data_IF_609836984894
#
_entry.id   IF_609836984894
#
_cell.length_a   1.000
_cell.length_b   1.000
_cell.length_c   1.000
_cell.angle_alpha   90.00
_cell.angle_beta   90.00
_cell.angle_gamma   90.00
#
_symmetry.space_group_name_H-M   'P 1'
#
loop_
_entity.id
_entity.type
_entity.pdbx_description
1 polymer ?
#
# COMPACT_ATOMS: atom_id res chain seq x y z
N UNK A 1 2.99 -1.21 17.68
CA UNK A 1 3.88 -0.38 18.02
C UNK A 1 4.55 -1.35 17.17
N UNK A 2 4.54 -2.53 17.04
CA UNK A 2 5.76 -3.50 16.26
C UNK A 2 5.50 -3.93 15.01
N UNK A 3 4.38 -3.81 14.62
CA UNK A 3 3.83 -3.68 13.09
C UNK A 3 4.36 -2.90 12.59
N UNK A 4 3.66 -1.56 12.39
CA UNK A 4 4.08 -0.29 12.04
C UNK A 4 5.79 -0.28 11.68
N UNK A 5 6.59 -0.36 12.96
CA UNK A 5 8.17 0.08 13.06
C UNK A 5 8.86 -1.08 11.63
N UNK A 6 8.50 -2.23 12.02
CA UNK A 6 8.87 -3.17 10.57
C UNK A 6 8.55 -3.15 9.69
N UNK A 7 7.45 -2.81 9.02
CA UNK A 7 6.53 -2.47 7.84
C UNK A 7 7.15 -1.14 7.40
N UNK A 8 6.70 0.30 7.60
CA UNK A 8 7.52 1.38 7.22
C UNK A 8 8.55 1.44 7.13
N UNK A 9 9.63 0.85 7.96
CA UNK A 9 11.07 0.57 7.71
C UNK A 9 11.36 -0.20 6.53
N UNK A 10 10.84 -1.32 6.17
CA UNK A 10 10.89 -1.79 5.12
C UNK A 10 10.14 -1.29 3.95
N UNK A 11 9.38 -0.58 3.88
CA UNK A 11 8.66 0.68 2.72
C UNK A 11 9.85 1.68 2.43
N UNK A 12 10.19 2.15 3.27
CA UNK A 12 11.16 3.13 2.66
C UNK A 12 12.77 2.31 2.10
N UNK A 13 13.13 1.09 2.57
CA UNK A 13 13.94 0.34 2.16
C UNK A 13 13.89 0.32 0.24
N UNK A 14 12.75 -0.21 0.64
CA UNK A 14 12.71 -0.60 -1.08
C UNK A 14 12.87 0.71 -2.53
N UNK A 15 12.65 2.14 -2.19
CA UNK A 15 13.48 2.57 -3.11
C UNK A 15 14.67 3.16 -3.26
N UNK A 16 15.48 2.58 -2.46
CA UNK A 16 16.72 2.72 -1.91
C UNK A 16 17.07 1.68 -3.00
N UNK A 17 16.68 0.70 -2.30
CA UNK A 17 17.23 -0.74 -3.37
C UNK A 17 17.51 -0.89 -4.43
N UNK A 18 15.78 -0.09 -5.06
CA UNK A 18 15.71 -0.20 -6.80
C UNK A 18 16.37 0.70 -7.18
N UNK A 19 16.98 0.46 -8.39
CA UNK A 19 17.41 1.42 -9.16
C UNK A 19 16.26 1.84 -10.74
N UNK A 20 15.46 1.00 -10.89
CA UNK A 20 14.49 1.10 -12.18
C UNK A 20 13.12 0.95 -11.59
N UNK A 21 11.96 1.54 -12.05
CA UNK A 21 10.82 1.39 -11.89
C UNK A 21 10.16 0.37 -11.65
N UNK A 22 10.69 -0.86 -13.04
CA UNK A 22 10.19 -2.06 -12.76
C UNK A 22 10.50 -2.88 -11.37
N UNK A 23 11.93 -2.59 -11.28
CA UNK A 23 12.35 -3.09 -10.06
C UNK A 23 11.90 -3.24 -9.03
N UNK A 24 11.29 -1.79 -8.80
CA UNK A 24 10.79 -1.24 -7.27
C UNK A 24 9.01 -2.04 -7.17
N UNK A 25 8.81 -2.04 -8.70
CA UNK A 25 7.06 -3.26 -8.04
C UNK A 25 7.10 -4.30 -8.04
N UNK A 26 8.71 -5.07 -8.91
CA UNK A 26 9.01 -6.62 -8.56
C UNK A 26 9.37 -6.61 -6.50
N UNK A 27 9.96 -5.53 -6.49
CA UNK A 27 10.54 -5.80 -4.24
C UNK A 27 9.21 -5.55 -3.85
N UNK A 28 8.27 -4.56 -4.50
CA UNK A 28 7.00 -4.83 -4.03
C UNK A 28 5.75 -5.97 -4.19
N UNK A 29 5.99 -6.47 -5.36
CA UNK A 29 5.30 -7.44 -5.48
C UNK A 29 5.97 -8.81 -4.60
N UNK A 30 7.19 -8.82 -4.75
CA UNK A 30 7.85 -9.94 -3.58
C UNK A 30 7.51 -10.07 -1.93
N UNK A 31 7.50 -8.87 -1.67
CA UNK A 31 7.20 -8.63 -0.08
C UNK A 31 6.05 -8.61 0.16
N UNK A 32 4.83 -8.37 -1.16
CA UNK A 32 3.25 -8.43 -1.35
C UNK A 32 3.23 -10.55 -1.19
N UNK A 33 3.88 -10.96 -2.04
CA UNK A 33 3.82 -12.48 -1.67
C UNK A 33 4.21 -13.38 -0.93
N UNK A 34 5.47 -12.56 -0.09
CA UNK A 34 5.58 -13.17 1.06
C UNK A 34 4.42 -12.74 2.48
N UNK A 35 3.80 -11.38 2.56
CA UNK A 35 3.02 -11.57 3.33
C UNK A 35 1.87 -12.51 3.16
N UNK A 36 1.67 -12.44 2.37
CA UNK A 36 0.13 -13.54 1.46
C UNK A 36 0.65 -14.98 1.80
N UNK A 37 1.84 -15.42 1.84
CA UNK A 37 2.29 -16.79 2.01
C UNK A 37 2.69 -16.74 3.85
N UNK A 38 2.31 -15.84 4.20
CA UNK A 38 2.67 -16.02 5.63
C UNK A 38 0.77 -16.12 6.09
N UNK A 39 0.05 -15.30 5.49
CA UNK A 39 -1.18 -15.50 5.73
C UNK A 39 -1.58 -17.44 5.43
N UNK A 40 -1.58 -17.84 4.23
CA UNK A 40 -1.84 -19.33 3.83
C UNK A 40 -1.24 -19.86 5.21
N UNK A 41 -0.27 -19.98 5.64
CA UNK A 41 0.23 -20.34 6.45
C UNK A 41 -0.44 -20.39 8.03
N UNK A 42 -1.06 -19.18 8.43
CA UNK A 42 -1.82 -19.34 9.34
C UNK A 42 -3.37 -20.12 9.37
N UNK A 43 -4.34 -19.64 8.18
CA UNK A 43 -5.02 -19.93 7.99
C UNK A 43 -4.72 -21.52 7.87
N UNK A 44 -3.91 -22.32 6.58
CA UNK A 44 -3.70 -23.39 6.49
C UNK A 44 -3.64 -24.37 8.23
N UNK A 45 -2.75 -23.47 9.22
CA UNK A 45 -2.40 -23.98 10.26
C UNK A 45 -3.80 -24.21 11.53
N UNK A 46 -4.57 -23.17 11.30
CA UNK A 46 -5.86 -23.02 12.03
C UNK A 46 -6.77 -24.02 11.76
N UNK A 47 -6.97 -24.13 9.98
CA UNK A 47 -7.77 -25.59 9.52
C UNK A 47 -7.62 -26.67 10.02
N UNK A 48 -6.09 -27.26 9.96
CA UNK A 48 -5.58 -28.36 10.38
C UNK A 48 -5.47 -28.63 11.74
N UNK A 49 -5.28 -27.83 13.15
CA UNK A 49 -6.05 -27.60 14.51
C UNK A 49 -7.64 -27.71 14.53
N UNK A 50 -8.00 -26.74 13.81
CA UNK A 50 -9.58 -27.39 14.16
C UNK A 50 -10.13 -28.73 14.17
N UNK A 51 -9.43 -29.03 12.76
CA UNK A 51 -10.32 -30.65 11.97
C UNK A 51 -9.42 -31.81 13.16
N UNK A 52 -8.39 -31.14 13.49
CA UNK A 52 -7.78 -32.50 14.78
C UNK A 52 -8.74 -32.36 16.25
N UNK A 53 -9.20 -31.58 16.15
CA UNK A 53 -9.71 -30.95 17.61
C UNK A 53 -11.43 -31.65 17.23
N UNK A 54 -11.52 -32.18 16.43
CA UNK A 54 -13.25 -32.50 15.44
C UNK A 54 -13.02 -34.12 15.71
N UNK A 55 -11.80 -34.46 15.04
CA UNK A 55 -11.36 -36.32 15.27
C UNK A 55 -11.32 -36.50 16.46
N UNK A 56 -10.62 -35.70 17.81
CA UNK A 56 -10.27 -36.23 19.09
C UNK A 56 -11.27 -36.27 19.93
N UNK A 57 -11.89 -35.40 19.68
CA UNK A 57 -13.60 -35.30 20.84
C UNK A 57 -14.49 -35.82 20.28
N UNK A 58 -14.26 -36.59 19.26
CA UNK A 58 -15.15 -37.60 18.33
C UNK A 58 -17.14 -36.67 18.19
N UNK A 59 -17.04 -35.41 18.53
CA UNK A 59 -18.37 -34.58 18.27
C UNK A 59 -18.16 -34.08 17.13
N UNK A 60 -18.92 -34.88 15.85
CA UNK A 60 -19.49 -34.07 14.91
C UNK A 60 -20.24 -32.97 15.26
N UNK A 61 -19.79 -32.15 14.62
CA UNK A 61 -20.42 -30.56 14.96
C UNK A 61 -21.36 -30.29 15.61
N UNK A 62 -21.11 -29.72 17.04
CA UNK A 62 -22.93 -29.33 17.56
C UNK A 62 -23.65 -28.98 16.36
N UNK A 63 -24.92 -28.80 16.46
CA UNK A 63 -26.02 -28.74 15.41
C UNK A 63 -25.66 -27.64 15.20
N UNK A 64 -25.27 -26.53 15.90
CA UNK A 64 -25.03 -25.35 15.21
C UNK A 64 -23.86 -25.08 13.96
N UNK A 65 -22.94 -25.80 14.18
CA UNK A 65 -21.35 -25.32 13.21
C UNK A 65 -20.70 -24.39 13.54
N UNK A 66 -21.35 -23.80 14.81
CA UNK A 66 -19.91 -22.39 15.26
C UNK A 66 -18.98 -22.73 16.17
N UNK A 67 -18.23 -21.29 15.89
CA UNK A 67 -16.69 -21.61 16.58
C UNK A 67 -17.64 -21.31 18.65
N UNK A 68 -17.06 -22.34 19.29
CA UNK A 68 -17.09 -22.32 20.81
C UNK A 68 -16.08 -22.15 21.48
N UNK A 69 -16.65 -21.86 23.15
CA UNK A 69 -15.21 -22.28 23.92
C UNK A 69 -14.68 -23.61 23.84
N UNK A 70 -14.95 -24.35 23.33
CA UNK A 70 -14.31 -25.55 23.15
C UNK A 70 -12.90 -25.66 22.15
N UNK A 71 -13.34 -24.51 21.23
CA UNK A 71 -11.65 -24.66 20.41
C UNK A 71 -11.05 -23.41 20.89
N UNK A 72 -11.18 -23.00 21.78
CA UNK A 72 -9.52 -22.06 22.45
C UNK A 72 -8.58 -22.83 22.46
N UNK A 73 -8.15 -24.08 23.06
CA UNK A 73 -7.00 -24.79 23.25
C UNK A 73 -6.31 -24.95 21.47
N UNK A 74 -7.55 -25.25 20.55
CA UNK A 74 -6.72 -25.01 19.02
C UNK A 74 -6.14 -23.52 18.95
N UNK A 75 -6.78 -22.37 19.43
CA UNK A 75 -6.27 -21.35 19.10
C UNK A 75 -5.05 -20.94 19.88
N UNK A 76 -4.76 -21.50 21.23
CA UNK A 76 -3.93 -21.32 21.85
C UNK A 76 -2.70 -21.86 20.93
N UNK A 77 -2.57 -23.22 20.72
CA UNK A 77 -1.68 -23.62 19.47
C UNK A 77 -1.73 -22.80 18.50
N UNK A 78 -2.28 -22.55 17.88
CA UNK A 78 -2.02 -21.42 16.60
C UNK A 78 -1.37 -19.86 17.16
N UNK A 79 -1.43 -19.26 18.07
CA UNK A 79 -0.55 -18.27 18.31
C UNK A 79 0.51 -18.86 18.74
N UNK A 80 0.99 -19.82 19.40
CA UNK A 80 2.22 -20.40 19.68
C UNK A 80 2.95 -20.92 18.54
N UNK A 81 2.66 -21.38 17.54
CA UNK A 81 3.46 -21.68 15.93
C UNK A 81 3.14 -20.35 15.60
N UNK A 82 2.78 -19.30 15.37
CA UNK A 82 2.83 -17.88 14.67
C UNK A 82 3.72 -17.29 15.17
N UNK A 83 3.99 -17.03 16.46
CA UNK A 83 5.03 -16.30 17.68
C UNK A 83 6.49 -16.73 16.98
N UNK A 84 6.38 -18.25 17.38
CA UNK A 84 7.57 -19.30 17.38
C UNK A 84 7.91 -19.30 15.93
N UNK A 85 6.94 -19.22 15.03
CA UNK A 85 7.67 -19.07 13.30
C UNK A 85 8.17 -17.61 12.89
N UNK A 86 7.30 -16.49 13.53
CA UNK A 86 7.61 -15.05 13.24
C UNK A 86 8.79 -14.70 14.29
N UNK A 87 9.07 -14.92 15.28
CA UNK A 87 10.62 -14.80 16.32
C UNK A 87 11.71 -15.06 15.31
N UNK A 88 11.90 -16.62 15.07
CA UNK A 88 12.45 -17.83 14.30
C UNK A 88 12.84 -16.25 12.95
N UNK A 89 11.98 -15.79 11.98
CA UNK A 89 12.10 -15.15 11.00
C UNK A 89 12.98 -13.86 10.80
N UNK A 90 12.49 -13.73 12.41
CA UNK A 90 13.16 -11.96 12.60
C UNK A 90 14.20 -11.86 13.47
N UNK A 91 14.75 -13.24 13.91
CA UNK A 91 16.21 -13.89 14.40
C UNK A 91 17.02 -13.70 13.34
N UNK A 92 16.87 -14.75 12.23
CA UNK A 92 17.39 -15.00 11.02
C UNK A 92 17.59 -13.65 10.46
N UNK A 93 16.50 -12.64 9.83
CA UNK A 93 16.71 -11.52 9.57
C UNK A 93 17.93 -10.34 9.97
N UNK A 94 18.02 -10.47 11.10
CA UNK A 94 19.26 -9.74 11.79
C UNK A 94 20.40 -10.61 12.09
N UNK A 95 20.73 -11.84 12.29
CA UNK A 95 21.79 -12.48 12.11
C UNK A 95 22.58 -12.59 10.03
N UNK A 96 21.65 -12.56 9.98
CA UNK A 96 21.82 -12.41 8.05
C UNK A 96 22.08 -11.79 7.61
N UNK A 97 21.29 -10.58 7.68
CA UNK A 97 21.31 -9.33 7.21
C UNK A 97 22.77 -8.48 7.30
N UNK A 98 23.71 -8.57 7.35
CA UNK A 98 24.73 -7.56 7.50
C UNK A 98 24.64 -6.29 6.52
N UNK A 99 24.45 -5.37 7.23
CA UNK A 99 24.38 -3.58 6.54
C UNK A 99 25.78 -3.53 5.77
N UNK A 100 26.34 -3.59 4.80
CA UNK A 100 27.20 -2.61 4.12
C UNK A 100 27.20 -1.08 4.93
N UNK A 101 28.18 -0.32 5.84
CA UNK A 101 28.26 0.57 6.30
C UNK A 101 28.19 1.28 5.24
N UNK A 102 27.40 2.46 5.19
CA UNK A 102 27.21 3.81 3.79
C UNK A 102 28.58 4.05 4.33
N UNK A 103 29.73 3.68 3.53
CA UNK A 103 30.73 4.83 3.67
C UNK A 103 30.34 5.98 3.17
N UNK A 104 30.19 7.23 4.03
CA UNK A 104 30.18 8.43 4.04
C UNK A 104 30.93 8.90 2.42
N UNK A 105 30.15 8.90 1.63
CA UNK A 105 30.23 9.68 0.67
C UNK A 105 30.06 11.16 1.30
N UNK A 106 31.10 11.67 2.11
CA UNK A 106 31.32 13.19 2.46
C UNK A 106 30.93 13.65 2.02
N UNK A 107 30.00 14.16 1.50
CA UNK A 107 30.24 15.58 0.09
C UNK A 107 30.83 16.44 0.56
N UNK A 108 31.59 16.70 0.35
CA UNK A 108 33.17 17.38 0.57
C UNK A 108 32.79 18.72 0.54
N UNK A 109 32.19 19.29 2.17
CA UNK A 109 31.67 20.73 1.56
C UNK A 109 32.83 22.06 1.82
N UNK A 110 33.60 21.57 1.08
CA UNK A 110 34.64 22.11 0.52
C UNK A 110 35.31 22.69 -0.09
N UNK A 111 34.73 24.13 -0.83
CA UNK A 111 35.51 25.28 -1.17
C UNK A 111 35.39 26.30 -0.26
N UNK A 112 36.26 26.25 0.87
CA UNK A 112 36.07 27.81 1.60
C UNK A 112 36.60 28.96 0.30
N UNK A 113 36.31 30.07 0.82
CA UNK A 113 36.24 31.59 -0.13
C UNK A 113 37.52 31.08 -0.46
N UNK A 114 37.36 32.22 -1.66
CA UNK A 114 38.80 32.49 -2.37
C UNK A 114 38.22 33.98 -2.55
N UNK A 115 37.67 35.06 -1.86
CA UNK A 115 37.74 36.15 -2.25
C UNK A 115 39.82 36.72 -2.44
N UNK A 116 40.08 36.77 -2.91
CA UNK A 116 41.06 37.81 -3.08
C UNK A 116 41.31 38.26 -4.65
N UNK A 117 41.39 39.30 -4.67
CA UNK A 117 41.77 39.99 -5.96
C UNK A 117 43.67 40.18 -6.08
N UNK A 118 43.86 39.75 -7.49
CA UNK A 118 45.24 40.50 -7.56
C UNK A 118 45.60 40.23 -8.97
N UNK A 119 45.39 41.96 -9.57
CA UNK A 119 46.11 42.04 -10.84
C UNK A 119 47.46 41.72 -11.43
N UNK A 120 47.26 41.26 -12.31
CA UNK A 120 48.96 41.28 -13.17
C UNK A 120 48.20 41.29 -14.96
N UNK A 121 48.74 42.24 -15.38
CA UNK A 121 48.70 42.55 -16.83
C UNK A 121 49.52 41.46 -17.95
N UNK A 122 49.04 41.17 -19.18
CA UNK A 122 49.89 41.40 -20.24
C UNK A 122 49.66 40.42 -21.24
N UNK A 123 49.24 40.86 -22.66
CA UNK A 123 49.33 39.83 -23.78
C UNK A 123 48.24 39.75 -25.00
N UNK A 124 48.40 40.69 -25.76
CA UNK A 124 47.21 40.34 -26.88
C UNK A 124 47.39 39.10 -28.12
N UNK A 125 46.95 38.33 -28.36
CA UNK A 125 46.93 37.97 -30.02
C UNK A 125 45.61 36.65 -30.15
N UNK A 126 44.33 37.68 -30.60
CA UNK A 126 43.62 36.94 -32.37
C UNK A 126 43.46 35.38 -32.30
N UNK A 127 42.39 35.22 -32.74
CA UNK A 127 41.47 34.28 -33.62
C UNK A 127 40.52 33.56 -33.14
N UNK A 128 39.49 33.48 -33.55
CA UNK A 128 38.28 32.84 -33.51
C UNK A 128 37.82 31.39 -33.88
N UNK A 129 36.97 30.52 -33.19
CA UNK A 129 35.90 29.81 -33.75
C UNK A 129 34.99 28.94 -32.76
N UNK A 130 33.68 29.40 -32.36
CA UNK A 130 32.41 28.60 -32.26
C UNK A 130 32.66 27.29 -31.47
N UNK A 131 31.86 27.34 -30.48
CA UNK A 131 31.14 26.57 -29.52
C UNK A 131 30.07 27.32 -28.40
N UNK A 132 28.55 27.04 -29.41
CA UNK A 132 27.55 27.42 -27.95
C UNK A 132 27.68 26.41 -26.85
N UNK A 133 27.93 27.69 -25.56
CA UNK A 133 27.84 27.48 -24.52
C UNK A 133 26.58 27.31 -24.18
N UNK A 134 26.04 25.91 -23.92
CA UNK A 134 25.03 25.77 -23.58
C UNK A 134 24.75 26.13 -22.10
N UNK A 135 23.88 26.55 -21.75
CA UNK A 135 23.78 27.04 -20.53
C UNK A 135 22.61 26.05 -19.45
N UNK A 136 23.65 24.72 -19.75
CA UNK A 136 23.21 23.65 -18.15
C UNK A 136 23.03 24.39 -16.89
N UNK A 137 21.98 25.10 -16.98
CA UNK A 137 21.35 25.42 -15.31
C UNK A 137 21.38 24.12 -14.70
N UNK A 138 22.75 23.94 -14.00
CA UNK A 138 22.54 22.55 -13.04
C UNK A 138 21.49 23.58 -12.43
N UNK A 139 20.33 22.62 -12.42
CA UNK A 139 19.20 22.61 -11.60
C UNK A 139 19.54 21.79 -10.37
N UNK A 140 20.34 22.79 -9.33
CA UNK A 140 20.49 22.08 -7.80
C UNK A 140 19.42 21.54 -7.31
N UNK A 141 19.07 19.99 -7.43
CA UNK A 141 17.84 18.89 -6.62
C UNK A 141 18.03 19.33 -5.42
N UNK A 142 16.53 20.30 -5.30
CA UNK A 142 16.79 20.47 -3.96
C UNK A 142 15.84 19.34 -3.18
N UNK A 143 16.23 19.17 -2.53
CA UNK A 143 15.83 17.77 -1.83
C UNK A 143 14.48 17.85 -0.75
N UNK A 144 13.51 17.26 -0.81
CA UNK A 144 12.48 17.72 -0.34
C UNK A 144 12.65 17.06 1.32
N UNK A 145 12.61 18.40 2.21
CA UNK A 145 11.77 18.31 3.66
C UNK A 145 10.70 17.49 3.75
N UNK A 146 10.70 16.71 4.73
CA UNK A 146 9.72 16.04 5.38
C UNK A 146 8.41 16.77 5.30
N UNK A 147 8.33 17.92 6.49
CA UNK A 147 7.10 19.01 6.11
C UNK A 147 6.64 19.52 4.99
N UNK A 148 7.49 19.62 3.74
CA UNK A 148 7.01 20.09 2.49
C UNK A 148 6.52 18.92 1.80
N UNK A 149 6.21 18.08 1.93
CA UNK A 149 5.21 16.75 1.22
C UNK A 149 3.87 17.04 1.88
N UNK A 150 3.62 17.94 2.86
CA UNK A 150 2.47 18.54 3.41
C UNK A 150 1.91 19.54 2.48
N UNK A 151 2.41 19.85 1.45
CA UNK A 151 2.21 21.06 1.03
C UNK A 151 1.96 20.58 -0.53
N UNK A 152 2.35 19.35 -0.92
CA UNK A 152 2.23 18.71 -2.24
C UNK A 152 0.93 17.93 -2.57
N UNK A 153 -0.45 18.71 -3.57
CA UNK A 153 -1.83 17.93 -3.69
C UNK A 153 -1.19 16.64 -4.41
N UNK A 154 -0.42 15.96 -4.57
CA UNK A 154 -0.50 14.60 -4.97
C UNK A 154 -0.25 13.99 -4.16
N UNK A 155 0.49 14.32 -2.84
CA UNK A 155 0.68 13.42 -1.49
C UNK A 155 -0.83 12.84 -1.07
N UNK A 156 -1.60 14.25 -0.53
CA UNK A 156 -3.27 13.95 -0.50
C UNK A 156 -3.92 12.47 -1.29
N UNK A 157 -3.63 13.10 -2.89
CA UNK A 157 -4.63 12.17 -4.08
C UNK A 157 -4.09 10.82 -3.43
N UNK A 158 -2.69 10.69 -3.51
CA UNK A 158 -2.17 9.27 -3.21
C UNK A 158 -2.04 8.36 -1.81
N UNK A 159 -1.80 9.75 -0.72
CA UNK A 159 -2.25 8.47 0.20
C UNK A 159 -3.85 8.48 0.13
N UNK A 160 -4.51 9.06 0.09
CA UNK A 160 -5.83 8.82 0.20
C UNK A 160 -6.24 7.61 -1.03
N UNK A 161 -5.42 7.10 -2.19
CA UNK A 161 -5.73 6.26 -2.82
C UNK A 161 -5.42 4.84 -2.02
N UNK A 162 -4.28 4.97 -0.88
CA UNK A 162 -3.66 4.04 -0.38
C UNK A 162 -4.32 3.71 0.64
N UNK A 163 -4.94 4.62 1.44
CA UNK A 163 -5.61 4.78 2.88
C UNK A 163 -6.86 3.30 2.03
N UNK A 164 -7.76 4.06 1.36
CA UNK A 164 -8.80 3.65 0.71
C UNK A 164 -8.76 1.99 0.14
N UNK A 165 -7.17 1.43 -0.68
CA UNK A 165 -7.16 0.33 -1.18
C UNK A 165 -6.36 -0.30 0.12
N UNK A 166 -6.49 -0.39 1.64
CA UNK A 166 -6.10 -0.88 2.83
C UNK A 166 -7.30 -0.74 3.34
N UNK A 167 -8.31 0.14 3.54
CA UNK A 167 -9.20 -0.48 3.68
C UNK A 167 -10.09 -0.96 3.27
N UNK A 168 -10.32 -1.30 2.12
CA UNK A 168 -10.97 -2.23 1.06
C UNK A 168 -10.76 -3.66 1.54
N UNK A 169 -9.12 -3.80 1.86
CA UNK A 169 -8.78 -5.27 1.91
C UNK A 169 -9.24 -5.54 3.30
N UNK A 170 -8.63 -5.02 4.46
CA UNK A 170 -8.73 -4.67 5.88
C UNK A 170 -10.69 -5.02 6.23
N UNK A 171 -11.30 -4.47 5.79
CA UNK A 171 -12.50 -4.63 6.33
C UNK A 171 -12.58 -5.64 5.48
N UNK A 172 -12.86 -5.85 4.13
CA UNK A 172 -12.95 -7.63 3.49
C UNK A 172 -12.50 -8.65 4.39
N UNK A 173 -11.47 -8.22 4.66
CA UNK A 173 -10.76 -9.44 5.58
C UNK A 173 -11.24 -10.06 7.08
N UNK A 174 -11.90 -8.45 7.43
CA UNK A 174 -12.75 -8.91 9.38
C UNK A 174 -13.27 -9.45 8.89
N UNK A 175 -14.46 -9.00 8.16
CA UNK A 175 -16.19 -9.61 7.80
C UNK A 175 -15.97 -10.34 6.92
N UNK A 176 -15.12 -11.06 6.04
CA UNK A 176 -15.06 -12.18 4.88
C UNK A 176 -15.84 -13.47 5.84
N UNK A 177 -15.08 -14.04 7.41
CA UNK A 177 -15.06 -15.19 7.73
C UNK A 177 -16.85 -14.67 8.94
N UNK A 178 -17.89 -13.65 9.10
CA UNK A 178 -18.89 -13.48 9.89
C UNK A 178 -19.83 -13.67 8.50
N UNK A 179 -19.48 -13.42 6.81
CA UNK A 179 -20.35 -13.03 5.77
C UNK A 179 -20.47 -14.77 5.73
N UNK A 180 -19.23 -15.52 5.67
CA UNK A 180 -19.90 -16.51 5.50
C UNK A 180 -20.65 -17.87 6.54
N UNK A 181 -20.42 -17.09 7.64
CA UNK A 181 -20.98 -18.24 8.73
C UNK A 181 -22.27 -17.35 9.05
N UNK A 182 -22.01 -16.03 9.53
CA UNK A 182 -23.65 -15.69 9.91
C UNK A 182 -24.65 -14.99 8.39
N UNK A 183 -24.25 -14.81 7.44
CA UNK A 183 -24.94 -14.66 6.12
C UNK A 183 -25.39 -15.95 5.31
N UNK A 184 -24.26 -16.43 5.22
CA UNK A 184 -24.18 -17.72 4.51
C UNK A 184 -24.78 -18.81 5.26
N UNK A 185 -24.30 -19.39 6.76
CA UNK A 185 -24.89 -20.20 7.75
C UNK A 185 -23.86 -21.11 7.15
N UNK A 186 -22.96 -21.29 6.59
CA UNK A 186 -22.13 -22.04 6.04
C UNK A 186 -21.27 -22.69 7.38
N UNK A 187 -20.84 -23.84 7.24
CA UNK A 187 -19.68 -24.34 8.37
C UNK A 187 -19.07 -24.35 8.55
N UNK A 188 -18.27 -24.31 9.76
CA UNK A 188 -17.13 -23.58 10.36
C UNK A 188 -15.66 -23.79 9.29
N UNK A 189 -15.80 -24.71 8.74
CA UNK A 189 -14.59 -25.31 7.96
C UNK A 189 -14.28 -24.24 6.84
N UNK A 190 -16.01 -23.66 6.37
CA UNK A 190 -15.74 -22.59 5.43
C UNK A 190 -14.71 -20.90 5.72
N UNK A 191 -14.80 -20.97 7.30
CA UNK A 191 -14.36 -20.25 7.95
C UNK A 191 -12.92 -19.74 7.78
N UNK A 192 -11.85 -20.71 7.75
CA UNK A 192 -10.43 -21.14 6.60
C UNK A 192 -10.48 -21.33 5.38
N UNK A 193 -11.22 -22.35 5.04
CA UNK A 193 -11.27 -22.36 3.26
C UNK A 193 -11.53 -21.67 2.27
N UNK A 194 -12.40 -20.03 2.74
CA UNK A 194 -12.78 -18.89 2.08
C UNK A 194 -11.74 -18.42 1.91
N UNK A 195 -10.78 -18.05 3.01
CA UNK A 195 -9.79 -16.68 3.10
C UNK A 195 -8.70 -17.30 2.54
N UNK A 196 -8.38 -18.65 2.88
CA UNK A 196 -7.45 -19.70 1.94
C UNK A 196 -7.34 -19.15 0.73
N UNK A 197 -8.40 -19.42 0.02
CA UNK A 197 -8.56 -19.34 -1.56
C UNK A 197 -7.77 -17.82 -2.08
N UNK A 198 -8.73 -16.95 -1.34
CA UNK A 198 -8.59 -15.34 -1.30
C UNK A 198 -7.14 -15.10 -1.59
N UNK A 199 -6.20 -15.55 -0.17
CA UNK A 199 -4.93 -15.04 -0.63
C UNK A 199 -4.14 -16.19 -1.33
N UNK A 200 -4.53 -17.59 -1.31
CA UNK A 200 -3.94 -18.56 -2.61
C UNK A 200 -3.85 -17.85 -3.75
N UNK A 201 -5.15 -17.04 -4.29
CA UNK A 201 -5.18 -16.55 -5.56
C UNK A 201 -4.25 -15.02 -5.70
N UNK A 202 -3.95 -14.27 -4.31
CA UNK A 202 -3.71 -12.90 -4.00
C UNK A 202 -2.38 -13.62 -4.30
N UNK A 203 -1.78 -14.35 -3.98
CA UNK A 203 0.02 -14.78 -4.05
C UNK A 203 0.39 -15.01 -5.56
N UNK A 204 -0.79 -16.19 -6.40
CA UNK A 204 -0.64 -16.11 -7.59
C UNK A 204 -0.35 -15.16 -8.38
N UNK A 205 -1.41 -14.42 -8.43
CA UNK A 205 -2.31 -13.20 -8.68
C UNK A 205 -0.59 -11.73 -9.28
N UNK A 206 0.15 -12.23 -7.51
CA UNK A 206 1.62 -11.50 -7.76
C UNK A 206 2.82 -11.65 -8.14
N UNK A 207 2.22 -12.63 -8.50
CA UNK A 207 3.74 -13.63 -9.52
C UNK A 207 3.06 -13.25 -10.70
N UNK A 208 1.97 -13.40 -11.36
CA UNK A 208 1.20 -12.94 -12.42
C UNK A 208 1.61 -11.70 -13.14
N UNK A 209 1.44 -10.79 -12.27
CA UNK A 209 1.62 -9.14 -12.55
C UNK A 209 2.90 -9.08 -12.52
N UNK A 210 4.28 -9.37 -12.08
CA UNK A 210 5.60 -9.38 -12.60
C UNK A 210 5.92 -9.98 -14.13
N UNK A 211 5.06 -11.41 -14.32
CA UNK A 211 5.48 -11.82 -15.91
C UNK A 211 4.28 -11.12 -16.74
N UNK A 212 3.24 -10.19 -16.31
CA UNK A 212 1.99 -9.48 -17.34
C UNK A 212 3.55 -8.17 -17.76
N UNK A 213 3.74 -7.83 -18.66
CA UNK A 213 4.82 -6.46 -18.90
C UNK A 213 3.23 -5.69 -19.42
N UNK A 214 2.44 -6.07 -20.25
CA UNK A 214 1.41 -5.09 -20.54
C UNK A 214 0.39 -5.18 -19.19
N UNK A 215 0.37 -5.29 -18.03
CA UNK A 215 -0.56 -4.86 -16.73
C UNK A 215 0.55 -3.95 -15.35
N UNK A 216 1.50 -4.18 -16.06
CA UNK A 216 2.91 -3.41 -15.56
C UNK A 216 3.02 -2.01 -15.95
N UNK A 217 2.72 -1.80 -17.39
CA UNK A 217 3.40 -0.54 -18.21
C UNK A 217 2.23 0.47 -17.75
N UNK A 218 1.22 0.37 -17.15
CA UNK A 218 0.46 1.70 -16.75
C UNK A 218 -0.30 1.06 -15.61
N UNK A 219 0.48 1.65 -14.20
CA UNK A 219 -0.38 1.07 -12.81
C UNK A 219 -1.40 1.62 -12.60
N UNK A 220 -1.73 2.81 -13.27
CA UNK A 220 -3.06 3.30 -13.17
C UNK A 220 -4.00 2.47 -13.88
N UNK A 221 -3.93 1.99 -15.12
CA UNK A 221 -4.95 1.28 -15.78
C UNK A 221 -5.02 0.23 -14.70
N UNK A 222 -3.74 -0.70 -14.25
CA UNK A 222 -3.80 -2.11 -13.71
C UNK A 222 -4.85 -1.50 -12.46
N UNK A 223 -4.27 -0.28 -11.37
CA UNK A 223 -4.95 -0.37 -10.48
C UNK A 223 -7.10 0.02 -10.38
N UNK A 224 -7.16 0.34 -11.61
CA UNK A 224 -8.57 0.64 -12.14
C UNK A 224 -8.83 -0.55 -12.58
N UNK A 225 -8.39 -2.04 -13.37
CA UNK A 225 -8.75 -3.21 -13.23
C UNK A 225 -9.03 -4.08 -11.94
N UNK A 226 -8.03 -3.41 -11.19
CA UNK A 226 -7.95 -4.35 -9.64
C UNK A 226 -9.80 -4.02 -9.18
N UNK A 227 -9.93 -2.21 -9.32
CA UNK A 227 -10.84 -1.82 -8.47
C UNK A 227 -12.02 -2.16 -8.78
N UNK A 228 -12.22 -2.44 -10.43
CA UNK A 228 -13.48 -3.04 -10.68
C UNK A 228 -13.68 -4.66 -10.76
N UNK A 229 -12.72 -5.87 -10.32
CA UNK A 229 -12.41 -6.68 -9.44
C UNK A 229 -13.30 -6.52 -8.31
N UNK A 230 -12.96 -5.80 -7.71
CA UNK A 230 -13.67 -5.68 -6.19
C UNK A 230 -15.09 -5.24 -6.05
N UNK A 231 -15.01 -4.62 -7.37
CA UNK A 231 -16.41 -3.84 -7.14
C UNK A 231 -17.23 -4.76 -7.65
N UNK A 232 -17.45 -6.08 -8.64
CA UNK A 232 -17.43 -6.90 -9.29
C UNK A 232 -17.53 -8.41 -7.61
N UNK A 233 -17.03 -8.52 -6.54
CA UNK A 233 -16.98 -9.11 -5.39
C UNK A 233 -17.82 -8.36 -4.33
N UNK A 234 -17.86 -7.29 -4.69
CA UNK A 234 -19.03 -6.43 -3.82
C UNK A 234 -20.57 -6.49 -4.21
N UNK A 235 -20.85 -6.07 -5.60
CA UNK A 235 -22.11 -6.65 -6.04
C UNK A 235 -22.06 -8.56 -5.75
N UNK A 236 -21.46 -9.19 -6.16
CA UNK A 236 -21.91 -10.60 -5.53
C UNK A 236 -21.66 -10.83 -4.66
N UNK A 237 -20.95 -10.27 -3.50
CA UNK A 237 -21.35 -10.63 -2.43
C UNK A 237 -22.83 -10.20 -1.68
N UNK A 238 -23.24 -8.95 -2.52
CA UNK A 238 -24.77 -8.65 -1.68
C UNK A 238 -25.96 -9.23 -2.47
N UNK A 239 -25.40 -10.24 -4.06
CA UNK A 239 -26.84 -10.41 -4.74
C UNK A 239 -26.43 -11.91 -4.69
N UNK A 240 -26.09 -12.50 -3.85
CA UNK A 240 -25.91 -13.85 -3.39
C UNK A 240 -27.02 -14.00 -2.35
N UNK A 241 -27.90 -15.14 -2.34
CA UNK A 241 -28.69 -15.04 -1.33
C UNK A 241 -28.57 -16.85 -0.85
N UNK A 242 -28.58 -16.21 0.90
CA UNK A 242 -28.71 -17.15 1.32
C UNK A 242 -29.11 -18.71 1.48
N UNK A 243 -30.05 -18.81 0.81
CA UNK A 243 -30.94 -20.29 0.75
C UNK A 243 -30.83 -20.62 -0.32
N UNK A 244 -29.58 -20.81 -1.87
CA UNK A 244 -29.25 -20.82 -2.61
C UNK A 244 -27.77 -20.73 -3.19
N UNK A 245 -26.71 -20.89 -2.13
CA UNK A 245 -25.43 -20.93 -2.41
C UNK A 245 -24.97 -21.69 -3.09
N UNK A 246 -24.61 -21.90 -4.36
CA UNK A 246 -24.17 -22.80 -4.88
C UNK A 246 -22.28 -22.40 -4.90
N UNK A 247 -21.35 -23.34 -5.18
CA UNK A 247 -20.34 -23.48 -5.43
C UNK A 247 -19.60 -22.22 -5.86
N UNK A 248 -20.12 -22.36 -7.14
CA UNK A 248 -20.14 -20.57 -8.04
C UNK A 248 -20.01 -19.59 -7.69
N UNK A 249 -20.83 -19.42 -6.54
CA UNK A 249 -21.37 -18.40 -5.79
C UNK A 249 -20.53 -17.96 -4.68
N UNK A 250 -19.94 -18.77 -4.21
CA UNK A 250 -19.10 -18.50 -3.36
C UNK A 250 -17.28 -18.23 -3.95
N UNK A 251 -16.88 -19.53 -5.53
CA UNK A 251 -15.69 -19.09 -6.06
C UNK A 251 -15.73 -18.25 -6.47
N UNK A 252 -16.64 -16.95 -7.38
CA UNK A 252 -16.22 -16.08 -8.10
C UNK A 252 -15.94 -14.63 -7.28
N UNK A 253 -16.65 -14.33 -6.11
CA UNK A 253 -16.29 -13.68 -4.91
C UNK A 253 -14.86 -13.66 -4.19
N UNK A 254 -14.61 -15.14 -4.25
CA UNK A 254 -13.59 -15.21 -3.57
C UNK A 254 -12.14 -15.11 -4.28
N UNK A 255 -12.24 -15.59 -5.66
CA UNK A 255 -11.34 -15.03 -7.02
C UNK A 255 -11.22 -13.47 -6.88
N UNK A 256 -12.34 -13.30 -6.97
CA UNK A 256 -12.46 -11.79 -7.79
C UNK A 256 -11.43 -10.68 -6.27
N UNK A 257 -11.87 -10.70 -5.09
CA UNK A 257 -11.60 -10.55 -3.98
C UNK A 257 -9.96 -10.70 -4.01
N UNK A 258 -9.45 -11.59 -4.32
CA UNK A 258 -8.03 -12.49 -4.52
C UNK A 258 -7.18 -11.43 -5.30
N UNK A 259 -7.79 -11.93 -6.77
CA UNK A 259 -7.32 -11.22 -7.94
C UNK A 259 -7.15 -9.46 -7.53
N UNK A 260 -8.38 -8.78 -7.40
CA UNK A 260 -8.83 -7.22 -6.96
C UNK A 260 -7.50 -6.72 -5.84
N UNK A 261 -7.53 -7.58 -4.95
CA UNK A 261 -7.10 -6.80 -3.55
C UNK A 261 -5.31 -7.10 -3.87
N UNK A 262 -4.83 -7.84 -4.37
CA UNK A 262 -3.13 -7.73 -4.91
C UNK A 262 -3.33 -6.90 -6.02
N UNK A 263 -4.00 -6.73 -6.93
CA UNK A 263 -4.19 -5.97 -7.74
C UNK A 263 -3.77 -4.73 -6.86
N UNK A 264 -4.45 -3.88 -6.62
CA UNK A 264 -4.83 -2.58 -5.78
C UNK A 264 -3.81 -2.14 -4.85
N UNK A 265 -3.54 -3.49 -4.00
CA UNK A 265 -2.12 -3.00 -3.08
C UNK A 265 -0.35 -2.98 -3.89
N UNK A 266 -0.42 -3.97 -4.77
CA UNK A 266 0.92 -3.42 -5.26
C UNK A 266 0.95 -2.40 -5.71
N UNK A 267 -0.04 -2.16 -6.66
CA UNK A 267 -0.32 -0.82 -7.64
C UNK A 267 -0.28 0.67 -6.80
N UNK A 268 -1.11 0.56 -5.89
CA UNK A 268 -0.82 1.83 -5.23
C UNK A 268 0.38 1.65 -4.19
N UNK A 269 1.10 0.86 -3.76
CA UNK A 269 2.35 1.22 -3.02
C UNK A 269 3.47 1.30 -4.25
N UNK A 270 3.47 0.97 -5.71
CA UNK A 270 4.31 1.36 -6.55
C UNK A 270 4.01 3.00 -6.89
N UNK A 271 3.16 3.37 -6.90
CA UNK A 271 2.28 4.35 -7.23
C UNK A 271 2.83 5.59 -6.07
N UNK A 272 2.60 4.78 -4.68
CA UNK A 272 3.31 5.79 -3.57
C UNK A 272 4.94 6.22 -3.58
N UNK A 273 5.80 4.79 -4.63
CA UNK A 273 7.11 4.49 -4.81
C UNK A 273 7.64 5.97 -5.65
N UNK A 274 6.52 6.02 -6.49
CA UNK A 274 6.96 7.13 -7.74
C UNK A 274 6.18 8.35 -7.07
N UNK A 275 5.63 8.56 -6.83
CA UNK A 275 5.51 10.30 -5.94
C UNK A 275 6.73 10.03 -4.99
N UNK A 276 7.11 9.68 -4.49
CA UNK A 276 8.66 9.97 -3.83
C UNK A 276 10.18 10.21 -4.54
N UNK A 277 9.82 9.16 -5.24
CA UNK A 277 10.80 9.66 -7.00
C UNK A 277 12.24 9.61 -5.91
N UNK A 278 12.64 10.73 -6.35
CA UNK A 278 14.18 10.67 -6.09
C UNK A 278 14.73 11.06 -4.17
N UNK A 279 13.48 11.43 -4.12
CA UNK A 279 13.61 12.26 -2.66
C UNK A 279 13.53 10.99 -1.18
N UNK A 280 14.46 10.06 -1.69
CA UNK A 280 14.41 8.98 -0.70
C UNK A 280 15.16 9.11 0.49
N UNK A 281 15.00 10.38 0.95
CA UNK A 281 15.74 10.61 2.04
C UNK A 281 14.43 11.14 3.59
N UNK A 282 13.43 11.25 2.79
CA UNK A 282 12.68 12.09 3.46
C UNK A 282 11.06 10.71 2.85
N UNK A 283 11.28 9.38 2.77
CA UNK A 283 10.14 8.65 2.04
C UNK A 283 9.69 7.67 3.24
N UNK A 284 10.52 7.27 4.60
CA UNK A 284 9.62 6.85 5.94
C UNK A 284 9.26 7.74 6.54
N UNK A 285 8.95 9.24 6.60
CA UNK A 285 7.92 10.32 6.32
C UNK A 285 6.78 9.98 5.58
N UNK A 286 6.92 9.95 4.56
CA UNK A 286 5.39 9.63 3.37
C UNK A 286 5.09 8.42 3.72
N UNK A 287 6.13 7.65 4.22
CA UNK A 287 5.18 6.43 4.52
C UNK A 287 4.53 5.99 6.22
N UNK A 288 5.18 6.76 6.74
CA UNK A 288 4.81 7.28 8.18
C UNK A 288 3.12 7.41 8.04
N UNK A 289 3.00 8.79 7.57
CA UNK A 289 2.29 9.69 7.74
C UNK A 289 0.82 8.86 6.82
N UNK A 290 0.77 8.18 5.67
CA UNK A 290 0.20 7.37 5.00
C UNK A 290 -0.26 6.23 5.96
N UNK A 291 0.37 5.98 6.65
CA UNK A 291 -0.01 5.10 7.45
C UNK A 291 -0.05 4.92 9.09
N UNK A 292 0.19 6.50 9.32
CA UNK A 292 -1.06 6.44 10.65
C UNK A 292 -2.76 6.85 9.96
N UNK A 293 -2.48 7.65 8.99
CA UNK A 293 -3.72 8.36 8.36
C UNK A 293 -4.59 6.56 7.83
N UNK A 294 -4.13 5.80 7.74
CA UNK A 294 -4.47 4.27 7.46
C UNK A 294 -5.58 3.39 8.36
N UNK A 295 -4.44 3.15 9.14
CA UNK A 295 -4.91 2.45 10.83
C UNK A 295 -6.13 3.45 11.28
N UNK A 296 -6.12 5.20 11.26
CA UNK A 296 -7.23 5.51 12.28
C UNK A 296 -8.03 5.18 11.18
N UNK A 297 -8.02 5.34 9.81
CA UNK A 297 -9.51 5.19 9.02
C UNK A 297 -10.15 3.89 9.24
N UNK A 298 -9.07 2.93 9.32
CA UNK A 298 -9.56 1.44 9.47
C UNK A 298 -10.11 1.30 11.11
N UNK A 299 -9.20 1.57 12.03
CA UNK A 299 -9.72 1.89 13.23
C UNK A 299 -11.63 1.80 13.35
N UNK A 300 -11.61 3.56 12.97
CA UNK A 300 -12.87 3.95 12.94
C UNK A 300 -13.76 3.36 11.92
N UNK A 301 -13.73 2.69 11.19
CA UNK A 301 -14.69 2.23 9.80
C UNK A 301 -15.01 1.27 11.16
N UNK A 302 -14.27 0.47 11.46
CA UNK A 302 -14.25 -1.13 11.76
C UNK A 302 -15.32 -0.54 13.57
N UNK A 303 -15.08 0.56 14.25
CA UNK A 303 -15.80 0.71 15.30
C UNK A 303 -17.04 1.26 14.95
N UNK A 304 -17.35 2.02 13.76
CA UNK A 304 -18.68 2.07 12.90
C UNK A 304 -19.45 0.91 13.08
N UNK A 305 -19.09 0.06 12.35
CA UNK A 305 -19.31 -0.93 12.09
C UNK A 305 -19.82 -1.98 13.34
N UNK A 306 -19.15 -1.43 14.17
CA UNK A 306 -19.43 -2.38 15.47
C UNK A 306 -20.48 -2.07 16.47
N UNK A 307 -20.29 -0.44 15.80
CA UNK A 307 -21.64 0.25 17.04
C UNK A 307 -22.51 0.12 16.29
N UNK A 308 -22.77 0.06 14.93
CA UNK A 308 -23.96 -0.26 14.26
C UNK A 308 -24.50 -1.93 14.17
N UNK A 309 -23.64 -2.39 14.39
CA UNK A 309 -24.08 -4.02 14.60
C UNK A 309 -25.25 -3.93 15.41
N UNK A 310 -26.80 -4.67 15.08
CA UNK A 310 -27.82 -4.51 15.42
C UNK A 310 -27.57 -5.74 17.07
N UNK A 311 -28.51 -5.18 17.62
CA UNK A 311 -28.27 -6.42 19.14
C UNK A 311 -28.91 -7.49 18.91
N UNK A 312 -28.40 -8.69 18.91
CA UNK A 312 -28.85 -9.86 17.73
C UNK A 312 -28.92 -11.05 18.70
N UNK A 313 -30.28 -11.63 18.55
CA UNK A 313 -30.16 -13.25 18.40
C UNK A 313 -29.62 -13.76 17.69
N UNK A 314 -28.97 -14.96 17.65
CA UNK A 314 -28.27 -15.91 15.97
C UNK A 314 -29.39 -16.28 15.44
N UNK A 315 -29.10 -16.03 14.25
CA UNK A 315 -30.02 -16.20 12.93
C UNK A 315 -31.13 -15.51 12.64
N UNK A 316 -30.95 -14.28 13.22
CA UNK A 316 -32.44 -13.44 12.64
C UNK A 316 -31.56 -12.48 10.83
N UNK A 317 -33.33 -12.23 10.51
CA UNK A 317 -32.57 -11.98 8.47
C UNK A 317 -32.19 -10.59 9.03
N UNK A 318 -32.12 -9.88 10.19
CA UNK A 318 -31.56 -8.29 10.29
C UNK A 318 -29.94 -8.62 10.43
N UNK A 319 -29.31 -9.76 10.79
CA UNK A 319 -27.85 -10.45 10.80
C UNK A 319 -27.54 -10.74 8.98
N UNK A 320 -28.09 -11.40 8.85
CA UNK A 320 -27.82 -11.96 7.35
C UNK A 320 -27.66 -10.65 6.48
N UNK A 321 -28.47 -10.15 6.60
CA UNK A 321 -28.50 -8.96 5.56
C UNK A 321 -27.06 -7.65 6.20
N UNK A 322 -26.80 -7.82 7.39
CA UNK A 322 -26.02 -6.64 7.78
C UNK A 322 -24.39 -6.80 7.32
N UNK A 323 -23.87 -8.40 7.24
CA UNK A 323 -22.61 -8.13 6.97
C UNK A 323 -22.59 -8.25 5.07
N UNK A 324 -23.62 -8.83 4.78
CA UNK A 324 -23.71 -8.50 3.51
C UNK A 324 -23.76 -6.85 2.64
N UNK A 325 -24.61 -6.55 3.49
CA UNK A 325 -24.44 -4.75 3.37
C UNK A 325 -22.99 -4.40 3.60
N UNK A 326 -22.53 -4.45 4.55
CA UNK A 326 -20.45 -4.39 4.52
C UNK A 326 -19.85 -4.66 3.71
N UNK A 327 -19.80 -5.87 3.25
CA UNK A 327 -19.42 -6.56 2.10
C UNK A 327 -19.68 -5.91 0.84
N UNK A 328 -20.99 -5.61 0.40
CA UNK A 328 -21.64 -5.03 -0.93
C UNK A 328 -21.64 -3.77 -0.99
N UNK A 329 -22.12 -2.76 -0.40
CA UNK A 329 -22.01 -1.58 0.24
C UNK A 329 -20.73 -0.59 0.75
N UNK A 330 -20.47 -1.08 1.79
CA UNK A 330 -19.49 -0.40 2.75
C UNK A 330 -17.79 -0.87 1.24
N UNK A 331 -17.96 -1.77 1.28
CA UNK A 331 -16.48 -1.75 0.52
C UNK A 331 -16.52 -1.44 -1.18
N UNK A 332 -17.64 -1.93 -1.71
CA UNK A 332 -18.38 -1.42 -3.05
C UNK A 332 -18.11 0.37 -2.97
N UNK A 333 -18.84 0.80 -1.68
CA UNK A 333 -18.71 2.44 -1.94
C UNK A 333 -17.06 2.73 -2.07
N UNK A 334 -16.25 2.70 -0.96
CA UNK A 334 -14.94 2.51 -0.89
C UNK A 334 -13.64 2.42 -2.60
N UNK A 335 -14.60 1.23 -2.92
CA UNK A 335 -13.97 1.15 -4.04
C UNK A 335 -14.49 2.16 -5.09
N UNK A 336 -15.35 2.51 -5.20
CA UNK A 336 -15.72 3.73 -6.25
C UNK A 336 -15.11 5.04 -5.99
N UNK A 337 -15.41 5.32 -4.73
CA UNK A 337 -14.18 6.65 -4.57
C UNK A 337 -12.66 5.94 -4.92
N UNK A 338 -12.23 5.44 -5.16
CA UNK A 338 -10.93 5.35 -5.06
C UNK A 338 -10.66 4.63 -6.99
N UNK A 339 -11.88 4.22 -7.28
CA UNK A 339 -11.90 4.17 -8.65
C UNK A 339 -12.06 5.65 -9.14
N UNK A 340 -13.08 6.18 -9.24
CA UNK A 340 -13.08 8.20 -9.77
C UNK A 340 -11.53 8.57 -8.88
N UNK A 341 -11.20 8.77 -7.50
CA UNK A 341 -9.79 8.89 -7.43
C UNK A 341 -8.66 8.45 -8.66
N UNK A 342 -8.58 7.19 -8.96
CA UNK A 342 -7.98 6.84 -9.77
C UNK A 342 -8.15 7.48 -11.33
N UNK A 343 -9.18 7.81 -11.79
CA UNK A 343 -9.58 8.43 -12.58
C UNK A 343 -9.12 9.47 -12.83
N UNK A 344 -9.52 10.35 -11.98
CA UNK A 344 -8.70 11.38 -11.92
C UNK A 344 -7.31 11.63 -12.14
N UNK A 345 -6.62 11.18 -11.74
CA UNK A 345 -5.50 10.99 -11.96
C UNK A 345 -4.89 10.20 -13.09
N UNK A 346 -5.04 9.93 -13.75
CA UNK A 346 -5.15 9.48 -15.19
C UNK A 346 -3.95 10.16 -16.04
N UNK A 347 -4.91 11.75 -16.41
CA UNK A 347 -3.92 12.34 -16.75
C UNK A 347 -2.79 12.83 -16.18
N UNK A 348 -2.56 13.27 -14.83
CA UNK A 348 -2.18 13.82 -13.70
C UNK A 348 -0.26 12.66 -14.01
N UNK A 349 0.89 13.48 -14.85
CA UNK A 349 1.87 12.83 -13.95
C UNK A 349 2.60 12.81 -13.05
N UNK A 350 2.52 11.63 -11.84
CA UNK A 350 3.27 11.20 -10.67
C UNK A 350 4.08 11.95 -10.55
N UNK A 351 4.64 12.19 -9.32
CA UNK A 351 6.22 12.99 -9.08
C UNK A 351 6.76 13.90 -9.80
N UNK A 352 5.66 14.91 -10.70
CA UNK A 352 5.81 16.60 -11.06
C UNK A 352 5.59 17.30 -10.11
N UNK A 353 6.05 17.89 -9.57
CA UNK A 353 5.97 18.85 -8.35
C UNK A 353 5.57 20.18 -8.90
N UNK A 354 4.67 20.85 -8.24
CA UNK A 354 4.55 22.15 -8.46
C UNK A 354 5.97 22.91 -8.21
N UNK A 355 6.35 23.56 -8.65
CA UNK A 355 7.66 24.76 -8.60
C UNK A 355 6.86 25.43 -7.55
N UNK A 356 7.81 25.48 -6.77
CA UNK A 356 7.55 26.56 -5.58
C UNK A 356 8.31 27.35 -6.08
N UNK A 357 7.30 28.56 -6.84
CA UNK A 357 7.96 29.49 -7.24
C UNK A 357 8.81 30.63 -6.79
N UNK A 358 9.47 30.73 -7.19
CA UNK A 358 11.31 31.16 -6.43
C UNK A 358 10.43 32.56 -6.31
N UNK A 359 9.86 33.09 -5.21
CA UNK A 359 9.59 34.15 -4.66
C UNK A 359 10.45 34.64 -2.97
N UNK A 360 11.72 34.92 -3.61
CA UNK A 360 12.44 35.83 -2.53
C UNK A 360 13.57 36.47 -2.96
N UNK A 361 14.32 36.22 -4.57
CA UNK A 361 14.70 37.30 -4.96
C UNK A 361 14.71 38.35 -5.84
N UNK A 362 13.61 39.25 -5.74
CA UNK A 362 13.38 40.09 -6.47
C UNK A 362 12.91 41.51 -5.62
N UNK A 363 12.84 42.18 -4.12
CA UNK A 363 12.47 42.79 -2.93
C UNK A 363 13.62 43.45 -2.63
N UNK A 364 14.84 43.83 -3.24
CA UNK A 364 16.06 45.10 -2.48
C UNK A 364 16.01 45.09 -4.14
N UNK A 365 16.39 46.30 -4.85
CA UNK A 365 16.07 48.00 -4.04
C UNK A 365 17.10 48.97 -4.80
N UNK A 366 16.80 49.50 -5.50
CA UNK A 366 17.75 50.81 -5.65
C UNK A 366 17.26 51.88 -6.98
N UNK A 367 16.23 52.67 -6.91
CA UNK A 367 16.17 53.59 -7.97
C UNK A 367 17.77 54.48 -8.22
N UNK A 368 17.88 54.45 -8.88
CA UNK A 368 18.27 56.13 -9.84
C UNK A 368 17.47 56.91 -10.79
N UNK A 369 17.74 58.00 -10.62
CA UNK A 369 16.87 59.03 -11.57
C UNK A 369 18.44 59.09 -12.51
N UNK A 370 17.75 59.91 -13.61
CA UNK A 370 17.90 60.78 -14.57
C UNK A 370 19.19 60.68 -15.30
N UNK A 371 19.42 60.62 -16.86
CA UNK A 371 19.61 61.45 -17.92
C UNK A 371 20.03 60.98 -19.20
N UNK A 372 18.46 61.58 -20.30
CA UNK A 372 18.95 61.96 -21.54
C UNK A 372 20.06 62.83 -21.67
N UNK A 373 20.80 63.23 -22.82
CA UNK A 373 20.50 63.11 -23.97
C UNK A 373 21.27 62.49 -25.18
N UNK A 374 20.10 62.54 -26.36
CA UNK A 374 20.69 62.24 -27.72
C UNK A 374 21.72 62.47 -27.96
N UNK A 375 22.55 61.87 -29.11
CA UNK A 375 23.28 62.47 -30.19
C UNK A 375 24.14 60.76 -30.79
#
# INVERSE_FOLDING_TARGET
FGWAAVQNSHLSLIPQLAETDTERTRLNSIRFAFTVASNIVVYLSAFLLLKFNEIETGKPDDDSGQLSPADAESFRYLVFIVCSLGSLCTLLFHLVLKEVPNSTVEVNDNRAGINDAEEVDDGVEDRPLAAATSSASTAVCTKMRALDWLKEPQFYAIGTLYMLTRLIINVAQVYLPLLVTESFGLHKAWIAIVPLVVYFVSMLTSVLIETCHALGRNRKVANLLGLALIGGFSASAYLVQPDTVTPWQLAFPALSLGIGSSIIMIMSMSLTADLIGPDRDSSAFVYGCMSLVDKLANGVTVWIVQHTQPHMRPGGDICMKFFREIEGFGIGGFAAVAFLLTLCLLPVRIGQRRKLAAKNDGANGYGSVGRRPDA
#
